data_IF_679926558016
#
_entry.id   IF_679926558016
#
_cell.length_a   1.000
_cell.length_b   1.000
_cell.length_c   1.000
_cell.angle_alpha   90.00
_cell.angle_beta   90.00
_cell.angle_gamma   90.00
#
_symmetry.space_group_name_H-M   'P 1'
#
loop_
_entity.id
_entity.type
_entity.pdbx_description
1 polymer ?
#
# COMPACT_ATOMS: atom_id res chain seq x y z
N UNK A 1 4.21 10.31 -44.89
CA UNK A 1 3.54 9.89 -46.48
C UNK A 1 4.13 10.85 -47.22
N UNK A 2 3.57 12.43 -46.73
CA UNK A 2 4.03 13.50 -47.77
C UNK A 2 5.37 13.61 -47.90
N UNK A 3 6.24 13.54 -47.66
CA UNK A 3 7.55 13.68 -47.40
C UNK A 3 8.10 12.54 -48.62
N UNK A 4 7.89 11.00 -48.42
CA UNK A 4 8.32 10.18 -49.07
C UNK A 4 7.32 10.43 -50.88
N UNK A 5 6.33 11.36 -50.96
CA UNK A 5 5.81 11.60 -52.48
C UNK A 5 6.30 12.48 -53.14
N UNK A 6 7.20 13.54 -51.97
CA UNK A 6 8.06 14.63 -52.37
C UNK A 6 9.58 14.15 -52.75
N UNK A 7 9.81 13.21 -52.70
CA UNK A 7 10.77 12.54 -52.54
C UNK A 7 11.19 11.75 -54.05
N UNK A 8 10.01 11.08 -54.16
CA UNK A 8 9.58 10.18 -55.05
C UNK A 8 9.18 11.16 -56.34
N UNK A 9 8.47 12.00 -56.65
CA UNK A 9 8.38 12.86 -57.98
C UNK A 9 9.49 13.64 -58.02
N UNK A 10 10.18 14.05 -56.89
CA UNK A 10 11.88 14.62 -57.39
C UNK A 10 12.47 13.59 -57.77
N UNK A 11 12.88 12.50 -57.90
CA UNK A 11 13.21 10.85 -58.55
C UNK A 11 12.34 11.30 -59.95
N UNK A 12 11.40 11.39 -60.17
CA UNK A 12 10.68 11.28 -61.55
C UNK A 12 10.96 12.53 -62.41
N UNK A 13 11.42 13.08 -61.74
CA UNK A 13 11.11 14.45 -62.55
C UNK A 13 13.25 14.71 -62.80
N UNK A 14 13.66 14.58 -62.07
CA UNK A 14 14.75 14.13 -62.33
C UNK A 14 15.22 12.98 -63.62
N UNK A 15 14.52 12.12 -63.39
CA UNK A 15 15.00 11.16 -65.01
C UNK A 15 14.39 11.15 -66.20
N UNK A 16 13.45 12.37 -66.01
CA UNK A 16 12.81 13.48 -66.85
C UNK A 16 13.73 14.36 -67.57
N UNK A 17 14.08 15.05 -66.71
CA UNK A 17 15.64 15.60 -67.14
C UNK A 17 16.49 15.30 -67.63
N UNK A 18 17.44 13.95 -67.08
CA UNK A 18 18.29 13.13 -68.07
C UNK A 18 17.80 12.87 -69.16
N UNK A 19 16.51 12.66 -69.54
CA UNK A 19 16.25 11.70 -71.08
C UNK A 19 15.84 13.28 -71.67
N UNK A 20 16.42 14.39 -71.53
CA UNK A 20 16.22 15.41 -72.52
C UNK A 20 14.52 16.03 -72.49
N UNK A 21 13.64 15.59 -71.74
CA UNK A 21 12.28 16.60 -72.04
C UNK A 21 12.10 17.61 -71.15
N UNK A 22 12.92 17.93 -69.85
CA UNK A 22 12.90 19.21 -69.02
C UNK A 22 14.05 19.46 -68.92
N UNK A 23 14.21 21.12 -68.66
CA UNK A 23 15.51 21.82 -68.45
C UNK A 23 15.75 21.75 -67.73
N UNK A 24 17.17 22.04 -67.24
CA UNK A 24 18.33 21.42 -66.41
C UNK A 24 17.74 21.68 -64.51
N UNK A 25 16.68 21.71 -64.38
CA UNK A 25 16.04 21.91 -63.19
C UNK A 25 15.69 20.94 -62.28
N UNK A 26 15.78 19.65 -62.75
CA UNK A 26 15.34 17.84 -62.15
C UNK A 26 16.14 17.74 -61.09
N UNK A 27 17.38 18.64 -60.89
CA UNK A 27 18.63 18.63 -59.73
C UNK A 27 17.93 19.30 -58.48
N UNK A 28 17.46 20.58 -58.84
CA UNK A 28 16.51 21.04 -57.46
C UNK A 28 15.54 20.56 -57.35
N UNK A 29 14.69 20.05 -57.80
CA UNK A 29 13.64 19.17 -57.56
C UNK A 29 13.85 18.06 -56.43
N UNK A 30 14.36 17.66 -57.20
CA UNK A 30 15.59 16.46 -56.48
C UNK A 30 16.10 16.55 -54.90
N UNK A 31 16.66 18.09 -54.52
CA UNK A 31 17.41 18.31 -53.65
C UNK A 31 16.14 19.22 -52.84
N UNK A 32 15.08 19.58 -53.17
CA UNK A 32 13.81 19.78 -52.43
C UNK A 32 13.18 18.44 -52.05
N UNK A 33 12.80 17.53 -52.52
CA UNK A 33 12.64 16.47 -51.72
C UNK A 33 12.94 15.63 -51.03
N UNK A 34 14.55 15.74 -50.74
CA UNK A 34 15.25 15.27 -49.88
C UNK A 34 15.25 15.91 -48.73
N UNK A 35 14.73 17.29 -48.88
CA UNK A 35 14.94 18.28 -47.72
C UNK A 35 13.60 17.69 -47.01
N UNK A 36 12.59 17.95 -47.71
CA UNK A 36 10.99 18.07 -47.51
C UNK A 36 10.83 16.44 -46.69
N UNK A 37 11.46 15.16 -47.23
CA UNK A 37 12.01 14.10 -46.74
C UNK A 37 12.45 14.47 -45.05
N UNK A 38 13.65 14.73 -45.10
CA UNK A 38 14.64 14.46 -43.66
C UNK A 38 13.36 15.55 -43.18
N UNK A 39 12.93 16.72 -43.13
CA UNK A 39 12.39 17.78 -42.07
C UNK A 39 10.74 17.06 -41.94
N UNK A 40 9.95 16.50 -43.05
CA UNK A 40 9.13 15.33 -42.53
C UNK A 40 9.50 14.11 -41.20
N UNK A 41 10.49 13.89 -41.50
CA UNK A 41 10.77 12.99 -40.28
C UNK A 41 11.20 13.09 -39.41
N UNK A 42 12.06 14.11 -39.33
CA UNK A 42 12.19 14.76 -38.01
C UNK A 42 11.06 15.20 -37.10
N UNK A 43 10.05 15.95 -38.29
CA UNK A 43 8.96 16.45 -37.60
C UNK A 43 8.45 15.44 -37.11
N UNK A 44 8.17 14.02 -37.29
CA UNK A 44 7.34 12.74 -37.06
C UNK A 44 8.06 12.20 -35.87
N UNK A 45 9.22 12.09 -35.92
CA UNK A 45 10.25 11.75 -34.83
C UNK A 45 9.99 12.93 -34.02
N UNK A 46 9.88 14.11 -33.76
CA UNK A 46 9.64 14.77 -32.75
C UNK A 46 8.68 14.20 -32.08
N UNK A 47 7.29 14.63 -33.28
CA UNK A 47 5.85 14.41 -32.34
C UNK A 47 5.74 13.31 -31.77
N UNK A 48 6.58 12.27 -32.08
CA UNK A 48 6.53 10.36 -31.27
C UNK A 48 7.47 10.58 -30.00
N UNK A 49 8.62 11.61 -29.94
CA UNK A 49 9.29 11.58 -29.08
C UNK A 49 8.57 12.41 -27.65
N UNK A 50 7.40 13.51 -28.23
CA UNK A 50 6.91 14.19 -27.49
C UNK A 50 5.77 13.40 -26.99
N UNK A 51 4.91 12.31 -28.23
CA UNK A 51 4.30 12.14 -27.54
C UNK A 51 4.33 10.95 -26.26
N UNK A 52 5.56 10.18 -26.49
CA UNK A 52 6.18 8.82 -25.66
C UNK A 52 6.57 9.79 -23.92
N UNK A 53 6.77 10.74 -24.49
CA UNK A 53 7.24 11.57 -22.87
C UNK A 53 6.10 12.07 -22.09
N UNK A 54 5.10 12.51 -22.92
CA UNK A 54 3.71 12.93 -22.49
C UNK A 54 2.87 11.51 -21.79
N UNK A 55 3.03 10.25 -22.33
CA UNK A 55 2.69 9.31 -21.64
C UNK A 55 3.07 8.62 -20.24
N UNK A 56 4.63 8.75 -20.83
CA UNK A 56 5.52 8.41 -19.38
C UNK A 56 5.53 9.29 -18.33
N UNK A 57 5.46 10.63 -18.43
CA UNK A 57 4.55 11.74 -17.42
C UNK A 57 3.59 11.65 -16.88
N UNK A 58 2.26 10.77 -17.50
CA UNK A 58 1.30 10.76 -17.23
C UNK A 58 1.27 9.73 -16.26
N UNK A 59 1.88 8.75 -16.62
CA UNK A 59 2.02 7.55 -15.91
C UNK A 59 2.72 7.61 -14.31
N UNK A 60 3.63 8.27 -14.91
CA UNK A 60 4.60 8.66 -13.14
C UNK A 60 3.45 9.20 -12.44
N UNK A 61 2.47 9.80 -12.94
CA UNK A 61 1.47 11.07 -12.64
C UNK A 61 0.77 10.15 -11.42
N UNK A 62 -0.09 8.67 -12.19
CA UNK A 62 -0.85 8.21 -11.48
C UNK A 62 -0.45 7.08 -10.88
N UNK A 63 1.06 6.95 -11.16
CA UNK A 63 1.84 5.97 -10.12
C UNK A 63 1.48 6.74 -8.35
N UNK A 64 2.13 7.97 -8.91
CA UNK A 64 2.66 8.75 -7.55
C UNK A 64 0.91 8.82 -7.02
N UNK A 65 0.06 9.23 -7.44
CA UNK A 65 -1.65 9.06 -6.92
C UNK A 65 -1.98 8.02 -6.34
N UNK A 66 -1.57 6.79 -6.97
CA UNK A 66 -1.56 5.59 -6.52
C UNK A 66 -1.07 5.24 -5.32
N UNK A 67 0.23 5.41 -5.16
CA UNK A 67 1.06 5.94 -3.91
C UNK A 67 0.58 6.37 -2.60
N UNK A 68 -0.05 7.77 -3.00
CA UNK A 68 -0.49 8.09 -2.04
C UNK A 68 -2.17 7.71 -1.79
N UNK A 69 -2.78 7.51 -2.47
CA UNK A 69 -4.11 6.83 -2.14
C UNK A 69 -3.98 5.51 -1.82
N UNK A 70 -2.82 5.10 -1.79
CA UNK A 70 -2.55 3.91 -1.22
C UNK A 70 -2.04 3.60 0.74
N UNK A 71 -0.85 4.88 0.82
CA UNK A 71 -0.66 5.45 1.69
C UNK A 71 -1.95 6.06 2.71
N UNK A 72 -2.72 6.83 2.12
CA UNK A 72 -4.06 7.15 2.62
C UNK A 72 -4.92 6.13 3.17
N UNK A 73 -5.42 5.06 2.71
CA UNK A 73 -6.00 3.99 3.38
C UNK A 73 -5.20 3.64 4.20
N UNK A 74 -3.57 2.97 3.65
CA UNK A 74 -3.39 2.53 5.18
C UNK A 74 -3.12 3.27 6.67
N UNK A 75 -3.38 4.46 6.57
CA UNK A 75 -3.14 5.65 7.61
C UNK A 75 -4.75 5.66 8.30
N UNK A 76 -5.89 5.19 7.31
CA UNK A 76 -7.07 5.15 7.69
C UNK A 76 -7.42 4.28 7.94
N UNK A 77 -6.85 2.51 7.79
CA UNK A 77 -6.89 1.92 8.99
C UNK A 77 -6.40 1.37 10.02
N UNK A 78 -5.40 2.35 10.26
CA UNK A 78 -4.36 2.58 11.59
C UNK A 78 -5.44 3.53 12.55
N UNK A 79 -6.01 3.47 13.21
CA UNK A 79 -7.13 4.41 14.27
C UNK A 79 -6.58 5.55 14.43
N UNK A 80 -6.92 6.72 13.91
CA UNK A 80 -6.06 8.06 14.15
C UNK A 80 -5.92 8.04 15.48
N UNK A 81 -6.71 8.11 16.81
CA UNK A 81 -6.50 8.04 17.95
C UNK A 81 -5.25 7.36 18.65
N UNK A 82 -5.28 6.08 17.73
CA UNK A 82 -4.38 5.47 18.11
C UNK A 82 -2.40 5.95 17.75
N UNK A 83 -2.44 6.42 16.89
CA UNK A 83 -1.21 7.32 16.33
C UNK A 83 -0.93 8.60 17.49
N UNK A 84 -2.32 9.08 17.61
CA UNK A 84 -2.10 10.62 18.53
C UNK A 84 -1.63 10.14 19.61
N UNK A 85 -2.16 8.93 20.27
CA UNK A 85 -1.79 8.34 21.47
C UNK A 85 -0.34 7.70 21.95
N UNK A 86 0.06 6.99 21.06
CA UNK A 86 1.23 6.93 21.15
C UNK A 86 2.39 7.66 20.64
N UNK A 87 2.04 8.70 19.36
CA UNK A 87 3.34 9.60 19.53
C UNK A 87 3.26 10.65 20.92
N UNK A 88 2.13 10.70 21.66
CA UNK A 88 1.83 11.27 23.18
C UNK A 88 2.43 10.54 24.30
N UNK A 89 2.77 9.48 23.82
CA UNK A 89 3.41 8.69 25.25
C UNK A 89 4.80 8.38 24.82
N UNK A 90 5.05 8.36 23.90
CA UNK A 90 6.79 8.25 23.29
C UNK A 90 7.26 9.89 23.95
N UNK A 91 6.61 11.00 23.17
CA UNK A 91 6.70 12.23 23.83
C UNK A 91 7.07 12.41 25.20
N UNK A 92 6.39 11.83 26.25
CA UNK A 92 6.66 11.82 27.73
C UNK A 92 7.81 10.62 28.29
N UNK A 93 7.92 9.55 27.27
CA UNK A 93 8.92 8.70 27.55
C UNK A 93 10.57 9.42 27.31
N UNK A 94 10.53 10.28 25.66
CA UNK A 94 11.91 11.06 25.53
C UNK A 94 12.30 11.63 27.17
N UNK A 95 10.90 12.49 27.91
CA UNK A 95 11.66 13.23 28.71
C UNK A 95 11.87 12.34 30.25
N UNK A 96 11.04 11.50 30.21
CA UNK A 96 11.33 10.63 31.39
C UNK A 96 12.37 9.23 31.56
N UNK A 97 11.89 8.39 30.58
CA UNK A 97 13.11 7.08 30.39
C UNK A 97 13.04 7.25 28.90
N UNK A 98 14.45 7.60 28.50
CA UNK A 98 15.18 8.26 27.34
C UNK A 98 15.14 6.65 26.24
N UNK A 99 15.60 5.78 27.02
CA UNK A 99 16.37 4.64 26.33
C UNK A 99 14.63 3.84 26.10
N UNK A 100 13.87 3.62 27.01
CA UNK A 100 12.46 2.92 26.62
C UNK A 100 11.55 3.81 25.66
N UNK A 101 11.62 5.30 25.07
CA UNK A 101 11.43 5.86 24.21
C UNK A 101 12.01 5.42 23.02
N UNK A 102 13.19 5.18 22.84
CA UNK A 102 13.98 4.88 21.66
C UNK A 102 13.33 3.60 21.08
N UNK A 103 13.24 2.54 21.97
CA UNK A 103 12.45 1.33 21.60
C UNK A 103 11.21 1.47 21.41
N UNK A 104 10.38 2.31 21.64
CA UNK A 104 9.02 2.77 21.81
C UNK A 104 8.74 3.56 20.05
N UNK A 105 9.92 4.37 20.15
CA UNK A 105 9.79 4.86 18.52
C UNK A 105 10.23 3.67 17.02
N UNK A 106 10.73 2.58 17.82
CA UNK A 106 11.68 1.48 16.83
C UNK A 106 9.74 0.36 16.38
N UNK A 107 9.25 0.16 17.86
CA UNK A 107 8.28 -0.99 17.62
C UNK A 107 7.43 -0.18 17.02
N UNK A 108 6.78 1.52 17.16
CA UNK A 108 5.85 2.37 16.09
C UNK A 108 5.95 2.21 14.96
N UNK A 109 7.23 2.83 14.38
CA UNK A 109 7.98 2.03 13.29
C UNK A 109 7.85 0.85 12.65
N UNK A 110 8.16 0.17 13.09
CA UNK A 110 8.15 -1.51 12.41
C UNK A 110 6.41 -1.89 12.64
N UNK A 111 5.55 -1.43 13.88
CA UNK A 111 4.39 -1.60 13.39
C UNK A 111 3.46 -1.01 12.09
N UNK A 112 3.99 0.39 11.95
CA UNK A 112 3.03 1.35 10.51
C UNK A 112 3.83 0.55 9.60
N UNK A 113 4.71 0.20 9.53
CA UNK A 113 5.45 -0.58 8.15
C UNK A 113 4.70 -2.03 7.94
N UNK A 114 4.32 -3.06 8.77
CA UNK A 114 3.79 -4.29 9.39
C UNK A 114 2.72 -3.50 8.65
N UNK A 115 1.71 -2.57 8.76
CA UNK A 115 1.02 -2.48 8.23
C UNK A 115 0.50 -2.11 6.98
N UNK A 116 1.21 -1.59 6.65
CA UNK A 116 1.50 -0.66 4.88
C UNK A 116 2.07 -2.09 3.93
N UNK A 117 2.68 -2.82 4.44
CA UNK A 117 3.12 -3.82 3.99
C UNK A 117 2.08 -4.75 3.47
N UNK A 118 1.22 -5.19 4.67
CA UNK A 118 -0.13 -6.18 4.73
C UNK A 118 -1.07 -5.65 4.17
N UNK A 119 -1.38 -3.97 3.56
CA UNK A 119 -2.07 -3.86 2.42
C UNK A 119 -1.80 -3.71 0.34
N UNK A 120 -0.13 -4.21 0.96
CA UNK A 120 0.35 -4.34 -0.70
C UNK A 120 -0.20 -6.19 -1.01
N UNK A 121 0.43 -6.45 -0.05
CA UNK A 121 0.01 -7.77 -0.75
C UNK A 121 -0.65 -8.71 0.15
N UNK A 122 -1.89 -9.78 -1.04
CA UNK A 122 -2.79 -10.54 -0.62
C UNK A 122 -1.82 -11.96 -0.05
N UNK A 123 -1.10 -12.03 0.10
CA UNK A 123 -0.29 -13.13 0.65
C UNK A 123 -0.38 -13.85 2.23
N UNK A 124 -0.65 -14.80 1.90
CA UNK A 124 -0.32 -15.61 3.52
C UNK A 124 0.97 -15.49 4.17
N UNK A 125 0.92 -14.87 5.50
CA UNK A 125 1.99 -14.66 6.41
C UNK A 125 2.00 -15.95 7.15
N UNK A 126 2.69 -16.08 7.84
CA UNK A 126 3.07 -16.91 9.21
C UNK A 126 2.44 -16.52 10.26
N UNK A 127 1.58 -16.99 10.89
CA UNK A 127 0.47 -17.09 12.08
C UNK A 127 1.82 -15.95 13.02
N UNK A 128 2.88 -16.47 13.34
CA UNK A 128 4.19 -16.16 14.39
C UNK A 128 4.32 -14.67 14.00
N UNK A 129 4.51 -14.14 12.71
CA UNK A 129 4.89 -12.24 11.65
C UNK A 129 3.68 -11.88 12.40
N UNK A 130 2.49 -12.21 12.30
CA UNK A 130 1.14 -11.27 13.06
C UNK A 130 1.33 -11.10 14.04
N UNK A 131 1.69 -12.35 14.88
CA UNK A 131 1.72 -12.32 16.45
C UNK A 131 2.85 -11.37 16.79
N UNK A 132 3.97 -11.16 15.98
CA UNK A 132 5.07 -9.81 16.43
C UNK A 132 4.59 -8.80 16.45
N UNK A 133 3.96 -8.19 15.59
CA UNK A 133 2.78 -7.19 15.09
C UNK A 133 2.18 -6.77 15.77
N UNK A 134 1.36 -7.92 16.48
CA UNK A 134 0.33 -7.53 17.35
C UNK A 134 1.20 -7.09 19.22
N UNK A 135 2.66 -8.24 19.34
CA UNK A 135 3.46 -7.78 20.13
C UNK A 135 3.42 -6.27 20.33
N UNK A 136 3.70 -5.70 19.38
CA UNK A 136 4.82 -4.10 18.99
C UNK A 136 3.65 -3.21 19.10
N UNK A 137 2.08 -3.72 18.72
CA UNK A 137 0.75 -2.65 18.78
C UNK A 137 0.87 -2.53 20.77
N UNK A 138 0.77 -4.19 21.33
CA UNK A 138 0.54 -3.94 22.75
C UNK A 138 1.53 -3.66 23.61
N UNK A 139 2.78 -3.57 23.11
CA UNK A 139 3.91 -3.02 24.06
C UNK A 139 3.93 -1.12 24.18
N UNK A 140 3.48 -0.38 23.10
CA UNK A 140 2.84 0.80 22.61
C UNK A 140 1.45 1.18 23.31
N UNK A 141 0.32 0.11 23.56
CA UNK A 141 -0.41 0.37 24.07
C UNK A 141 -0.14 0.32 26.14
N UNK A 142 0.66 -0.80 26.16
CA UNK A 142 1.16 -0.92 27.71
C UNK A 142 2.05 0.34 28.18
N UNK A 143 2.90 0.77 27.54
CA UNK A 143 3.36 2.02 27.91
C UNK A 143 2.12 3.18 28.46
N UNK A 144 1.42 3.23 27.47
CA UNK A 144 0.11 4.27 28.19
C UNK A 144 -0.77 4.05 29.00
N UNK A 145 -1.28 2.32 29.27
CA UNK A 145 -1.84 1.91 30.13
C UNK A 145 -1.14 1.94 31.29
N UNK A 146 -0.31 1.19 31.78
CA UNK A 146 0.78 0.92 32.41
C UNK A 146 0.26 -0.64 32.96
N UNK A 147 0.04 -1.03 34.13
CA UNK A 147 -0.35 -2.46 34.73
C UNK A 147 -1.57 -2.12 34.25
N UNK A 148 -2.75 -1.19 33.93
CA UNK A 148 -3.57 -1.80 33.66
C UNK A 148 -4.21 -3.15 32.35
N UNK A 149 -3.72 -2.56 31.86
CA UNK A 149 -3.23 -3.75 30.84
C UNK A 149 -2.26 -5.02 30.76
N UNK A 150 -3.01 -5.56 31.06
CA UNK A 150 -1.98 -7.11 31.25
C UNK A 150 -2.35 -7.88 29.77
N UNK A 151 -1.58 -8.91 29.39
CA UNK A 151 -1.64 -9.67 28.27
C UNK A 151 -0.79 -11.07 28.46
N UNK A 152 -1.50 -12.06 27.90
CA UNK A 152 -1.78 -13.33 28.31
C UNK A 152 -1.38 -14.23 26.86
N UNK A 153 -0.15 -14.67 27.11
CA UNK A 153 -0.21 -15.45 25.32
C UNK A 153 -0.26 -17.33 25.81
N UNK A 154 -1.09 -17.90 24.67
CA UNK A 154 -1.30 -19.56 24.81
C UNK A 154 -1.65 -19.66 23.78
N UNK A 155 -0.26 -20.31 23.29
CA UNK A 155 0.19 -20.53 21.66
C UNK A 155 0.61 -21.69 21.49
N UNK A 156 -0.46 -22.12 21.56
CA UNK A 156 -0.15 -24.31 21.47
C UNK A 156 0.33 -25.00 20.49
N UNK A 157 -0.48 -23.82 18.95
CA UNK A 157 0.00 -24.75 17.49
C UNK A 157 0.29 -22.38 17.03
N UNK A 158 1.57 -22.95 16.34
CA UNK A 158 1.66 -21.35 15.64
C UNK A 158 2.47 -21.87 14.58
N UNK A 159 2.37 -23.36 13.71
CA UNK A 159 2.84 -23.51 12.61
C UNK A 159 2.03 -23.53 11.02
N UNK A 160 1.47 -22.23 11.14
CA UNK A 160 0.40 -22.12 9.92
C UNK A 160 0.49 -20.58 9.36
N UNK A 161 -0.14 -20.21 8.65
CA UNK A 161 -0.31 -19.47 7.91
C UNK A 161 -1.55 -18.89 7.37
N UNK A 162 -1.80 -17.59 7.85
CA UNK A 162 -3.38 -16.61 7.33
C UNK A 162 -3.12 -15.34 6.60
N UNK A 163 -4.16 -15.09 6.09
CA UNK A 163 -4.31 -13.61 5.97
C UNK A 163 -3.69 -12.16 6.35
N UNK A 164 -2.93 -11.24 5.91
CA UNK A 164 -2.30 -10.40 6.98
C UNK A 164 -3.54 -9.59 8.06
N UNK A 165 -3.36 -8.65 8.83
CA UNK A 165 -4.62 -8.17 9.21
C UNK A 165 -5.56 -8.97 9.84
N UNK A 166 -5.43 -10.10 10.39
CA UNK A 166 -7.00 -11.23 10.23
C UNK A 166 -7.00 -11.11 12.05
N UNK A 167 -5.90 -11.23 13.15
CA UNK A 167 -6.02 -11.36 14.20
C UNK A 167 -6.21 -10.00 15.06
N UNK A 168 -4.59 -8.74 14.11
CA UNK A 168 -4.59 -7.62 14.85
C UNK A 168 -5.63 -6.95 15.43
N UNK A 169 -6.69 -6.67 14.07
CA UNK A 169 -8.00 -5.82 14.37
C UNK A 169 -8.92 -6.55 15.62
N UNK A 170 -8.64 -7.66 15.72
CA UNK A 170 -9.92 -8.26 17.03
C UNK A 170 -9.19 -7.94 18.05
N UNK A 171 -7.80 -8.23 18.44
CA UNK A 171 -6.99 -7.50 19.68
C UNK A 171 -6.90 -5.99 19.65
N UNK A 172 -6.64 -5.01 18.73
CA UNK A 172 -7.00 -4.02 18.78
C UNK A 172 -8.31 -3.33 19.70
N UNK A 173 -9.55 -3.66 18.69
CA UNK A 173 -10.95 -4.06 19.24
C UNK A 173 -10.75 -4.45 21.14
N UNK A 174 -10.50 -5.64 21.42
CA UNK A 174 -10.27 -6.12 22.47
C UNK A 174 -9.73 -4.77 23.59
N UNK A 175 -8.94 -4.68 23.49
CA UNK A 175 -8.13 -3.32 24.50
C UNK A 175 -8.55 -1.62 24.25
N UNK A 176 -9.28 -1.80 23.01
CA UNK A 176 -10.26 0.04 22.94
C UNK A 176 -11.11 0.06 22.98
N UNK A 177 -12.27 -1.07 23.32
CA UNK A 177 -13.63 -1.17 23.52
C UNK A 177 -13.59 -2.19 24.65
N UNK A 178 -12.86 -2.95 25.15
CA UNK A 178 -12.93 -3.46 26.03
C UNK A 178 -11.82 -3.18 27.07
N UNK A 179 -10.88 -3.43 27.41
CA UNK A 179 -10.15 -2.54 28.61
C UNK A 179 -9.75 -1.38 28.55
N UNK A 180 -9.68 -0.50 27.93
CA UNK A 180 -9.59 1.30 27.65
C UNK A 180 -10.93 1.49 28.69
N UNK A 181 -11.98 0.94 28.60
CA UNK A 181 -13.20 1.63 29.11
C UNK A 181 -13.65 1.31 30.21
N UNK A 182 -12.82 0.13 30.91
CA UNK A 182 -13.03 -0.32 32.45
C UNK A 182 -11.55 0.48 33.30
N UNK A 183 -11.90 1.29 34.12
CA UNK A 183 -11.07 2.32 34.95
C UNK A 183 -10.33 1.42 35.57
N UNK A 184 -10.17 0.32 35.83
CA UNK A 184 -9.57 -1.07 36.37
C UNK A 184 -8.89 -1.81 35.87
N UNK A 185 -9.12 -1.55 34.52
CA UNK A 185 -7.95 -2.04 33.21
C UNK A 185 -8.98 -3.56 33.24
N UNK A 186 -7.85 -4.23 32.70
CA UNK A 186 -8.27 -6.09 32.34
C UNK A 186 -6.63 -6.76 31.66
N UNK A 187 -7.30 -8.02 31.45
CA UNK A 187 -6.37 -8.63 30.47
C UNK A 187 -6.97 -9.30 29.20
N UNK A 188 -6.05 -8.99 28.41
CA UNK A 188 -6.24 -9.56 26.97
C UNK A 188 -5.70 -10.97 26.77
N UNK A 189 -6.22 -11.82 26.60
CA UNK A 189 -5.02 -13.01 25.93
C UNK A 189 -5.62 -13.94 24.81
N UNK A 190 -4.75 -14.31 24.56
CA UNK A 190 -4.23 -14.58 22.88
C UNK A 190 -3.94 -16.17 23.06
N UNK A 191 -4.95 -16.85 22.43
CA UNK A 191 -4.52 -18.38 22.35
C UNK A 191 -4.99 -18.81 20.90
N UNK A 192 -3.99 -19.85 20.36
CA UNK A 192 -3.97 -20.83 19.61
C UNK A 192 -3.88 -22.13 19.84
N UNK A 193 -4.94 -22.95 19.63
CA UNK A 193 -4.93 -24.39 19.63
C UNK A 193 -5.56 -25.52 18.71
N UNK A 194 -5.39 -26.29 18.90
CA UNK A 194 -6.28 -27.36 17.62
C UNK A 194 -7.33 -27.94 18.51
N UNK A 195 -8.48 -27.97 17.87
CA UNK A 195 -9.94 -28.45 17.88
C UNK A 195 -10.24 -29.50 16.83
N UNK A 196 -10.69 -30.91 16.91
CA UNK A 196 -11.23 -31.27 15.88
C UNK A 196 -10.68 -31.51 14.47
N UNK A 197 -9.30 -31.65 14.98
CA UNK A 197 -8.74 -31.15 13.44
C UNK A 197 -8.10 -30.09 12.86
N UNK A 198 -9.20 -28.78 13.03
CA UNK A 198 -8.85 -27.38 12.76
C UNK A 198 -8.02 -26.57 13.99
N UNK A 199 -7.60 -25.74 13.37
CA UNK A 199 -6.54 -24.45 13.96
C UNK A 199 -8.17 -23.76 14.15
N UNK A 200 -8.03 -23.26 15.46
CA UNK A 200 -8.89 -22.51 16.71
C UNK A 200 -7.70 -21.25 16.94
N UNK A 201 -7.57 -20.35 16.46
CA UNK A 201 -7.31 -18.68 17.42
C UNK A 201 -8.49 -17.95 17.77
N UNK A 202 -8.38 -17.51 19.09
CA UNK A 202 -9.44 -17.29 20.27
C UNK A 202 -8.37 -15.75 20.96
N UNK A 203 -9.32 -14.65 20.90
CA UNK A 203 -8.66 -13.73 21.34
C UNK A 203 -10.23 -13.39 23.13
N UNK A 204 -9.78 -13.42 24.07
CA UNK A 204 -10.50 -13.62 25.30
C UNK A 204 -9.81 -12.03 25.85
N UNK A 205 -11.29 -11.53 26.37
CA UNK A 205 -11.04 -9.92 26.89
C UNK A 205 -11.84 -10.12 28.05
N UNK A 206 -11.63 -9.61 29.36
CA UNK A 206 -12.30 -9.31 30.44
C UNK A 206 -12.76 -7.87 31.06
N UNK A 207 -12.86 -6.99 29.33
CA UNK A 207 -13.37 -5.78 29.50
C UNK A 207 -14.49 -5.35 29.67
N UNK A 208 -15.11 -4.38 29.65
CA UNK A 208 -16.99 -3.95 29.56
C UNK A 208 -17.98 -4.90 28.90
N UNK A 209 -17.08 -5.48 28.06
CA UNK A 209 -18.02 -6.26 27.13
C UNK A 209 -18.41 -5.41 26.48
N UNK A 210 -19.60 -6.09 25.60
CA UNK A 210 -20.84 -5.11 24.29
C UNK A 210 -21.77 -6.18 24.21
N UNK A 211 -22.74 -5.29 23.68
CA UNK A 211 -24.53 -5.48 24.01
C UNK A 211 -24.34 -6.45 22.23
N UNK A 212 -24.87 -7.83 22.44
CA UNK A 212 -24.75 -8.72 21.34
C UNK A 212 -25.80 -8.85 20.68
N UNK A 213 -26.88 -7.76 20.99
CA UNK A 213 -28.31 -7.71 20.48
C UNK A 213 -27.91 -6.94 19.39
N UNK A 214 -26.95 -5.63 20.05
CA UNK A 214 -26.77 -4.39 18.51
C UNK A 214 -26.02 -5.14 17.39
N UNK A 215 -25.33 -6.54 17.80
CA UNK A 215 -24.12 -7.31 16.77
C UNK A 215 -25.40 -7.53 15.86
N UNK A 216 -26.71 -8.25 15.89
CA UNK A 216 -26.79 -8.49 14.69
C UNK A 216 -27.69 -7.74 13.47
N UNK A 217 -27.81 -6.35 14.03
CA UNK A 217 -28.04 -5.45 12.28
C UNK A 217 -26.52 -4.71 12.09
N UNK A 218 -25.71 -4.47 13.20
CA UNK A 218 -23.86 -4.15 12.79
C UNK A 218 -22.63 -4.94 13.17
N UNK A 219 -22.96 -6.38 12.16
CA UNK A 219 -21.64 -6.51 11.59
C UNK A 219 -20.34 -5.52 11.48
N UNK A 220 -20.02 -5.39 12.59
CA UNK A 220 -19.15 -4.25 12.63
C UNK A 220 -17.89 -4.52 11.54
N UNK A 221 -17.76 -3.29 11.05
CA UNK A 221 -16.33 -3.83 10.00
C UNK A 221 -15.72 -4.01 10.13
N UNK A 222 -14.91 -4.38 11.10
CA UNK A 222 -13.56 -5.45 11.23
C UNK A 222 -14.34 -7.05 11.28
N UNK A 223 -15.31 -7.24 11.50
CA UNK A 223 -15.73 -8.63 11.64
C UNK A 223 -15.99 -9.00 10.16
N UNK A 224 -16.84 -8.15 9.95
CA UNK A 224 -17.10 -8.44 7.98
C UNK A 224 -16.11 -8.55 7.48
N UNK A 225 -15.03 -7.65 7.34
CA UNK A 225 -13.54 -7.63 6.81
C UNK A 225 -12.87 -9.17 6.87
N UNK A 226 -13.07 -9.39 8.09
CA UNK A 226 -12.42 -10.92 8.57
C UNK A 226 -12.99 -12.07 7.88
N UNK A 227 -14.62 -12.11 7.81
CA UNK A 227 -14.95 -13.05 7.63
C UNK A 227 -15.02 -13.40 5.83
N UNK A 228 -14.54 -11.84 5.03
CA UNK A 228 -14.33 -12.10 3.74
C UNK A 228 -13.40 -12.81 3.53
N UNK A 229 -11.94 -12.47 3.95
CA UNK A 229 -10.72 -12.56 4.04
C UNK A 229 -10.24 -14.37 4.27
N UNK A 230 -11.16 -14.60 5.40
CA UNK A 230 -11.39 -16.24 5.94
C UNK A 230 -12.03 -16.82 4.43
N UNK A 231 -13.19 -16.60 3.93
CA UNK A 231 -13.44 -17.29 2.59
C UNK A 231 -12.52 -17.38 1.65
N UNK A 232 -11.46 -16.64 1.07
CA UNK A 232 -10.66 -16.76 0.52
C UNK A 232 -9.42 -17.87 0.77
#
# INVERSE_FOLDING_TARGET
EIGILLLYTGIVLSDFAHIGMLPYSGGIFMLVGVIAFDLSVNVIDRWRMNKIQQRALEAAKIEQKLQEARLELALHQIKPHFLQNALMSIKVLCRTRPKEAEQAVYDFAVFLRGNMNALESAEMIPFREECKTIERYLHIEKIRFGERLQVQWDLQEEKFRIPPLTIQPLVENAVCHGICQKMEGGTVQIRSFRKNGEICVQILDDGAGFDTEKLKDADGIAIRNLKLRLKE
#
